data_IF_573670097437
#
_entry.id   IF_573670097437
#
_cell.length_a   1.000
_cell.length_b   1.000
_cell.length_c   1.000
_cell.angle_alpha   90.00
_cell.angle_beta   90.00
_cell.angle_gamma   90.00
#
_symmetry.space_group_name_H-M   'P 1'
#
loop_
_entity.id
_entity.type
_entity.pdbx_description
1 polymer ?
#
# COMPACT_ATOMS: atom_id res chain seq x y z
N UNK A 1 -38.82 -21.21 52.69
CA UNK A 1 -38.32 -20.78 51.37
C UNK A 1 -38.51 -18.90 50.92
N UNK A 2 -38.20 -18.36 51.76
CA UNK A 2 -38.91 -16.88 51.23
C UNK A 2 -37.01 -16.01 51.90
N UNK A 3 -36.17 -16.49 51.92
CA UNK A 3 -34.66 -16.03 51.61
C UNK A 3 -34.35 -15.85 50.66
N UNK A 4 -34.73 -16.59 49.37
CA UNK A 4 -34.32 -16.47 48.13
C UNK A 4 -34.85 -15.13 47.25
N UNK A 5 -35.83 -14.89 47.39
CA UNK A 5 -36.99 -13.81 46.52
C UNK A 5 -36.48 -12.51 47.12
N UNK A 6 -36.10 -12.29 48.41
CA UNK A 6 -35.34 -10.80 48.68
C UNK A 6 -34.05 -10.45 47.88
N UNK A 7 -33.15 -11.25 47.89
CA UNK A 7 -32.01 -10.84 47.08
C UNK A 7 -32.25 -10.76 45.58
N UNK A 8 -33.09 -11.24 44.86
CA UNK A 8 -33.64 -11.48 43.52
C UNK A 8 -34.33 -9.90 43.51
N UNK A 9 -35.45 -9.12 44.18
CA UNK A 9 -35.98 -8.44 44.16
C UNK A 9 -34.92 -7.03 44.76
N UNK A 10 -33.88 -6.68 45.46
CA UNK A 10 -33.05 -6.22 45.59
C UNK A 10 -32.14 -6.00 45.03
N UNK A 11 -31.73 -7.19 43.65
CA UNK A 11 -31.21 -7.10 42.65
C UNK A 11 -31.41 -6.28 41.21
N UNK A 12 -32.52 -6.76 41.48
CA UNK A 12 -33.72 -5.99 40.25
C UNK A 12 -33.75 -4.43 40.37
N UNK A 13 -34.04 -4.23 41.23
CA UNK A 13 -34.04 -2.98 42.03
C UNK A 13 -33.11 -2.03 41.72
N UNK A 14 -31.63 -2.89 42.35
CA UNK A 14 -30.58 -2.05 41.52
C UNK A 14 -30.39 -1.79 40.24
N UNK A 15 -30.37 -2.87 39.60
CA UNK A 15 -30.61 -3.16 37.80
C UNK A 15 -31.55 -1.96 37.31
N UNK A 16 -32.59 -1.65 37.97
CA UNK A 16 -33.43 -0.41 37.13
C UNK A 16 -32.84 0.73 37.87
N UNK A 17 -32.20 1.25 38.95
CA UNK A 17 -31.89 2.67 38.61
C UNK A 17 -30.23 2.89 37.94
N UNK A 18 -29.73 2.08 38.00
CA UNK A 18 -29.03 1.56 36.82
C UNK A 18 -28.94 1.88 35.62
N UNK A 19 -30.35 1.74 35.23
CA UNK A 19 -30.53 2.19 34.10
C UNK A 19 -31.56 3.28 33.71
N UNK A 20 -31.78 4.07 34.50
CA UNK A 20 -32.20 5.36 34.23
C UNK A 20 -31.67 6.40 34.64
N UNK A 21 -30.08 5.78 34.96
CA UNK A 21 -29.15 6.53 35.18
C UNK A 21 -28.17 7.08 33.44
N UNK A 22 -28.68 6.06 32.39
CA UNK A 22 -28.48 6.04 31.52
C UNK A 22 -29.07 6.77 30.62
N UNK A 23 -29.76 7.86 31.10
CA UNK A 23 -30.33 8.57 29.96
C UNK A 23 -29.47 9.80 29.40
N UNK A 24 -29.28 9.93 28.06
CA UNK A 24 -28.31 10.64 27.36
C UNK A 24 -28.22 12.38 27.91
N UNK A 25 -27.22 12.88 28.72
CA UNK A 25 -27.56 14.37 29.06
C UNK A 25 -27.51 15.37 27.51
N UNK A 26 -29.01 15.71 27.87
CA UNK A 26 -29.05 16.85 26.74
C UNK A 26 -28.48 17.65 26.60
N UNK A 27 -27.15 17.95 25.80
CA UNK A 27 -26.22 19.10 26.30
C UNK A 27 -27.39 20.55 25.31
N UNK A 28 -28.21 19.80 24.87
CA UNK A 28 -29.30 21.64 24.19
C UNK A 28 -30.62 21.66 25.28
N UNK A 29 -30.44 21.26 26.56
CA UNK A 29 -31.28 21.91 27.54
C UNK A 29 -30.52 22.34 28.92
N UNK A 30 -29.13 22.01 28.95
CA UNK A 30 -28.24 22.56 29.85
C UNK A 30 -28.11 24.11 29.62
N UNK A 31 -28.36 25.05 29.97
CA UNK A 31 -28.35 26.78 30.30
C UNK A 31 -29.34 27.44 29.53
N UNK A 32 -30.76 26.95 29.21
CA UNK A 32 -31.86 27.86 28.96
C UNK A 32 -32.34 28.63 29.74
N UNK A 33 -32.08 28.35 31.11
CA UNK A 33 -32.51 29.64 31.98
C UNK A 33 -31.47 30.76 32.72
N UNK A 34 -30.46 30.70 32.21
CA UNK A 34 -29.20 31.78 32.26
C UNK A 34 -29.29 32.91 31.35
N UNK A 35 -30.25 33.06 30.75
CA UNK A 35 -30.37 34.30 30.07
C UNK A 35 -31.44 34.65 30.20
N UNK A 36 -31.73 35.77 30.84
CA UNK A 36 -33.53 36.17 31.24
C UNK A 36 -33.63 36.71 30.04
N UNK A 37 -35.26 36.47 29.61
CA UNK A 37 -35.92 36.54 28.62
C UNK A 37 -36.06 37.79 27.87
N UNK A 38 -35.51 38.87 28.44
CA UNK A 38 -35.56 40.36 28.10
C UNK A 38 -34.26 40.45 27.25
N UNK A 39 -33.32 40.01 27.56
CA UNK A 39 -31.82 39.99 26.43
C UNK A 39 -32.41 39.11 25.20
N UNK A 40 -32.81 40.38 24.12
CA UNK A 40 -33.09 39.98 22.40
C UNK A 40 -31.87 39.35 21.56
N UNK A 41 -31.02 38.92 22.51
CA UNK A 41 -29.85 38.53 21.47
C UNK A 41 -30.36 37.12 21.15
N UNK A 42 -30.95 36.57 20.10
CA UNK A 42 -30.90 35.78 19.52
C UNK A 42 -30.16 35.16 18.72
N UNK A 43 -29.12 34.61 19.45
CA UNK A 43 -27.94 33.48 18.96
C UNK A 43 -28.31 32.50 17.81
N UNK A 44 -28.95 32.94 16.62
CA UNK A 44 -29.12 31.99 15.68
C UNK A 44 -27.52 31.63 15.27
N UNK A 45 -28.38 30.15 15.42
CA UNK A 45 -27.40 28.95 15.21
C UNK A 45 -27.23 29.37 13.69
N UNK A 46 -25.68 29.59 13.27
CA UNK A 46 -25.60 30.55 11.83
C UNK A 46 -24.57 28.60 11.39
N UNK A 47 -25.47 27.96 10.94
CA UNK A 47 -24.60 27.00 10.09
C UNK A 47 -23.49 27.51 8.88
N UNK A 48 -22.59 27.96 8.70
CA UNK A 48 -21.91 28.47 7.42
C UNK A 48 -21.70 26.88 6.62
N UNK A 49 -22.71 27.19 5.65
CA UNK A 49 -22.03 26.39 4.31
C UNK A 49 -20.66 26.30 3.60
N UNK A 50 -19.91 25.29 4.07
CA UNK A 50 -18.39 25.35 3.50
C UNK A 50 -18.21 24.73 2.51
N UNK A 51 -18.27 25.34 1.29
CA UNK A 51 -17.97 24.67 0.03
C UNK A 51 -16.59 24.56 -0.28
N UNK A 52 -15.94 22.88 -0.09
CA UNK A 52 -14.65 22.69 -0.06
C UNK A 52 -14.60 22.61 -1.53
N UNK A 53 -13.19 22.26 -2.44
CA UNK A 53 -12.93 22.16 -3.89
C UNK A 53 -11.62 21.33 -3.54
N UNK A 54 -11.74 19.58 -2.99
CA UNK A 54 -10.20 19.24 -3.60
C UNK A 54 -9.37 19.57 -5.25
N UNK A 55 -8.63 20.54 -4.93
CA UNK A 55 -7.95 21.07 -5.98
C UNK A 55 -6.95 20.19 -6.14
N UNK A 56 -6.30 19.49 -7.84
CA UNK A 56 -5.30 18.77 -7.75
C UNK A 56 -3.88 20.01 -7.84
N UNK A 57 -3.25 19.85 -6.82
CA UNK A 57 -2.35 20.68 -6.86
C UNK A 57 -1.26 20.38 -7.17
N UNK A 58 -0.49 20.39 -8.29
CA UNK A 58 0.43 19.96 -8.93
C UNK A 58 1.42 20.78 -8.22
N UNK A 59 1.51 21.66 -7.04
CA UNK A 59 2.56 22.01 -5.86
C UNK A 59 3.33 20.93 -5.13
N UNK A 60 1.82 19.96 -4.75
CA UNK A 60 1.72 18.62 -3.90
C UNK A 60 2.53 17.75 -3.83
N UNK A 61 3.02 17.17 -5.52
CA UNK A 61 3.62 16.34 -6.05
C UNK A 61 5.43 16.94 -5.34
N UNK A 62 5.43 15.54 -4.23
CA UNK A 62 6.88 15.77 -3.78
C UNK A 62 8.04 15.72 -4.83
N UNK A 63 9.12 16.28 -4.71
CA UNK A 63 10.13 16.52 -5.63
C UNK A 63 11.51 15.30 -4.64
N UNK A 64 12.29 14.42 -5.30
CA UNK A 64 13.20 14.04 -4.78
C UNK A 64 13.09 12.43 -4.10
N UNK A 65 12.08 11.44 -4.65
CA UNK A 65 11.88 10.65 -3.95
C UNK A 65 13.83 9.82 -3.68
N UNK A 66 14.00 8.88 -2.95
CA UNK A 66 15.20 8.66 -2.75
C UNK A 66 14.78 7.47 -2.50
N UNK A 67 15.96 6.34 -2.73
CA UNK A 67 15.67 5.40 -3.20
C UNK A 67 15.84 4.32 -1.74
N UNK A 68 15.78 5.21 -0.51
CA UNK A 68 15.49 4.42 1.28
C UNK A 68 14.41 4.69 1.78
N UNK A 69 13.60 5.41 0.93
CA UNK A 69 12.19 5.89 0.81
C UNK A 69 11.44 4.58 0.60
N UNK A 70 10.34 4.29 1.59
CA UNK A 70 9.23 3.25 1.30
C UNK A 70 8.62 3.85 0.22
N UNK A 71 8.59 2.74 -0.55
CA UNK A 71 8.00 3.42 -1.78
C UNK A 71 6.41 2.41 -2.03
N UNK A 72 5.66 3.18 -2.05
CA UNK A 72 3.76 2.50 -2.22
C UNK A 72 3.34 2.15 -3.42
N UNK A 73 2.32 1.07 -3.19
CA UNK A 73 1.71 0.31 -4.70
C UNK A 73 0.55 0.16 -3.91
N UNK A 74 -0.53 0.44 -5.01
CA UNK A 74 -1.67 0.50 -4.54
C UNK A 74 -3.07 1.23 -5.07
N UNK A 75 -4.57 0.31 -4.75
CA UNK A 75 -5.44 1.40 -5.18
C UNK A 75 -6.36 1.20 -4.12
N UNK A 76 -6.77 2.36 -3.75
CA UNK A 76 -8.25 2.26 -2.94
C UNK A 76 -9.04 3.52 -3.62
N UNK A 77 -10.19 2.51 -4.17
CA UNK A 77 -11.22 3.23 -4.75
C UNK A 77 -12.36 3.84 -4.66
N UNK A 78 -12.55 3.82 -3.45
CA UNK A 78 -13.26 4.64 -2.81
C UNK A 78 -13.65 5.09 -1.47
N UNK A 79 -12.92 6.15 -1.02
CA UNK A 79 -12.81 6.74 0.41
C UNK A 79 -14.40 7.94 0.44
N UNK A 80 -15.36 7.62 1.15
CA UNK A 80 -16.73 8.63 1.33
C UNK A 80 -16.13 9.72 1.42
N UNK A 81 -14.96 9.91 1.94
CA UNK A 81 -14.53 11.37 2.79
C UNK A 81 -13.23 11.85 1.60
N UNK A 82 -12.36 10.76 1.48
CA UNK A 82 -11.20 11.25 0.53
C UNK A 82 -11.13 10.79 -1.25
N UNK A 83 -12.24 10.26 -1.61
CA UNK A 83 -11.84 10.01 -2.77
C UNK A 83 -11.22 8.82 -3.13
N UNK A 84 -10.59 8.93 -4.30
CA UNK A 84 -9.89 7.87 -4.77
C UNK A 84 -8.34 7.59 -4.49
N UNK A 85 -7.52 7.30 -4.69
CA UNK A 85 -5.79 6.95 -3.92
C UNK A 85 -5.23 5.96 -4.97
N UNK A 86 -4.25 6.43 -5.67
CA UNK A 86 -3.67 5.60 -6.95
C UNK A 86 -2.07 5.52 -6.81
N UNK A 87 -1.12 4.52 -6.24
CA UNK A 87 0.37 4.61 -6.22
C UNK A 87 0.81 3.75 -7.20
N UNK A 88 1.92 3.88 -8.03
CA UNK A 88 2.78 3.05 -8.82
C UNK A 88 4.02 3.06 -8.06
N UNK A 89 4.30 2.07 -8.37
CA UNK A 89 6.06 1.87 -8.00
C UNK A 89 7.38 1.68 -8.91
N UNK A 90 7.91 2.62 -9.35
CA UNK A 90 8.95 2.21 -10.40
C UNK A 90 10.19 2.16 -9.83
N UNK A 91 11.14 1.20 -10.29
CA UNK A 91 12.62 1.00 -9.84
C UNK A 91 13.32 0.25 -10.87
N UNK A 92 14.78 0.38 -10.39
CA UNK A 92 15.50 -0.20 -11.44
C UNK A 92 16.34 -1.09 -10.50
N UNK A 93 16.87 -2.78 -11.09
CA UNK A 93 17.78 -3.81 -10.67
C UNK A 93 19.24 -2.76 -10.62
N UNK A 94 20.37 -2.96 -9.69
CA UNK A 94 21.28 -3.16 -9.62
C UNK A 94 22.30 -4.42 -9.36
N UNK A 95 22.69 -5.21 -10.17
CA UNK A 95 23.80 -6.35 -9.61
C UNK A 95 24.82 -5.71 -9.03
N UNK A 96 24.86 -6.87 -7.13
CA UNK A 96 26.00 -6.70 -6.57
C UNK A 96 27.39 -6.44 -6.53
N UNK A 97 27.49 -6.97 -8.10
CA UNK A 97 29.28 -6.35 -8.86
C UNK A 97 29.14 -6.50 -10.22
N UNK A 98 29.80 -5.83 -10.95
CA UNK A 98 29.94 -6.07 -11.90
C UNK A 98 31.62 -6.62 -12.48
N UNK A 99 31.72 -7.49 -13.12
CA UNK A 99 31.16 -8.08 -14.54
C UNK A 99 29.95 -9.29 -13.94
N UNK A 100 28.83 -9.36 -14.13
CA UNK A 100 27.56 -10.44 -13.63
C UNK A 100 27.88 -11.20 -14.38
N UNK A 101 27.88 -12.59 -13.23
CA UNK A 101 27.63 -14.05 -14.06
C UNK A 101 26.73 -14.87 -13.01
N UNK A 102 25.58 -15.49 -13.43
CA UNK A 102 24.92 -16.34 -12.92
C UNK A 102 26.09 -17.82 -12.77
N UNK A 103 25.99 -18.03 -11.17
CA UNK A 103 26.88 -19.22 -10.77
C UNK A 103 26.02 -20.30 -12.00
N UNK A 104 26.61 -20.45 -12.74
CA UNK A 104 26.79 -21.46 -13.55
C UNK A 104 27.14 -22.88 -12.89
N UNK A 105 26.32 -24.26 -12.48
CA UNK A 105 26.53 -25.58 -11.78
C UNK A 105 26.19 -26.06 -13.82
N UNK A 106 27.98 -26.32 -14.05
CA UNK A 106 28.09 -26.60 -15.46
C UNK A 106 27.52 -26.78 -16.24
N UNK A 107 27.61 -26.18 -17.35
CA UNK A 107 27.02 -25.88 -18.93
C UNK A 107 26.59 -26.10 -19.61
N UNK A 108 25.51 -27.30 -19.35
CA UNK A 108 24.88 -28.05 -20.07
C UNK A 108 23.43 -28.26 -20.22
N UNK A 109 22.81 -27.94 -19.34
CA UNK A 109 21.13 -27.57 -18.84
C UNK A 109 20.80 -26.50 -17.94
N UNK A 110 21.18 -25.43 -18.50
CA UNK A 110 20.53 -24.13 -17.44
C UNK A 110 19.06 -23.50 -17.67
N UNK A 111 18.37 -24.77 -17.62
CA UNK A 111 16.73 -24.11 -17.73
C UNK A 111 16.55 -23.71 -16.43
N UNK A 112 15.69 -22.29 -17.08
CA UNK A 112 15.03 -21.77 -15.72
C UNK A 112 13.55 -22.07 -15.67
N UNK A 113 13.76 -22.52 -14.39
CA UNK A 113 12.67 -23.44 -13.82
C UNK A 113 11.47 -22.10 -13.62
N UNK A 114 11.90 -21.36 -12.79
CA UNK A 114 10.92 -20.11 -12.49
C UNK A 114 11.62 -18.79 -12.18
N UNK A 115 11.37 -17.36 -12.93
CA UNK A 115 11.32 -15.90 -12.29
C UNK A 115 10.02 -15.48 -11.02
N UNK A 116 10.74 -15.11 -10.11
CA UNK A 116 9.84 -14.53 -8.64
C UNK A 116 10.37 -13.31 -8.73
N UNK A 117 9.90 -12.30 -8.31
CA UNK A 117 10.24 -10.87 -8.14
C UNK A 117 9.51 -11.04 -6.81
N UNK A 118 10.57 -10.86 -5.70
CA UNK A 118 10.44 -10.44 -4.03
C UNK A 118 10.28 -8.92 -3.53
N UNK A 119 9.31 -8.71 -3.12
CA UNK A 119 9.43 -7.32 -2.63
C UNK A 119 9.19 -7.06 -0.87
N UNK A 120 10.15 -6.67 -0.29
CA UNK A 120 10.40 -6.40 1.03
C UNK A 120 8.95 -5.55 1.72
N UNK A 121 8.03 -6.23 2.28
CA UNK A 121 6.51 -5.42 2.79
C UNK A 121 7.09 -4.76 4.42
N UNK A 122 7.06 -3.68 4.39
CA UNK A 122 7.14 -2.68 5.42
C UNK A 122 5.53 -2.70 6.28
N UNK A 123 4.50 -1.73 5.40
CA UNK A 123 3.37 -1.71 6.07
C UNK A 123 2.15 -2.01 4.94
N UNK A 124 1.18 -1.33 5.31
CA UNK A 124 -0.34 -1.11 4.30
C UNK A 124 -0.98 -0.28 4.76
N UNK A 125 -1.48 0.71 4.56
CA UNK A 125 -2.92 1.67 4.98
C UNK A 125 -4.06 1.15 3.73
N UNK A 126 -4.80 1.56 4.71
CA UNK A 126 -6.29 1.00 4.23
C UNK A 126 -6.58 -0.33 4.61
N UNK A 127 -7.74 -0.57 3.40
CA UNK A 127 -8.60 -1.95 4.37
C UNK A 127 -7.72 -3.36 3.78
N UNK A 128 -6.87 -4.02 4.45
CA UNK A 128 -5.90 -4.75 3.94
C UNK A 128 -6.69 -6.53 4.25
N UNK A 129 -7.66 -6.39 4.25
CA UNK A 129 -8.39 -7.60 4.19
C UNK A 129 -9.39 -7.81 2.24
N UNK A 130 -9.20 -6.75 2.06
CA UNK A 130 -9.36 -6.66 0.61
C UNK A 130 -8.65 -7.29 -0.50
N UNK A 131 -8.54 -8.55 -1.20
CA UNK A 131 -7.99 -8.33 -2.14
C UNK A 131 -7.84 -7.03 -3.09
N UNK A 132 -6.50 -7.34 -4.08
CA UNK A 132 -5.75 -6.52 -4.54
C UNK A 132 -5.01 -7.48 -5.58
N UNK A 133 -4.70 -6.96 -7.20
CA UNK A 133 -3.95 -7.57 -7.58
C UNK A 133 -3.26 -6.22 -8.64
N UNK A 134 -2.03 -6.85 -8.30
CA UNK A 134 -0.28 -6.03 -8.89
C UNK A 134 -0.02 -6.58 -10.63
N UNK A 135 0.06 -6.02 -11.64
CA UNK A 135 0.86 -6.20 -12.59
C UNK A 135 2.27 -5.50 -12.62
N UNK A 136 3.53 -6.21 -13.35
CA UNK A 136 4.79 -6.20 -13.49
C UNK A 136 4.49 -5.56 -14.86
N UNK A 137 5.50 -4.65 -15.27
CA UNK A 137 5.82 -4.05 -16.36
C UNK A 137 7.22 -3.98 -16.88
N UNK A 138 7.90 -4.12 -17.69
CA UNK A 138 9.40 -3.50 -17.70
C UNK A 138 9.07 -1.64 -17.94
N UNK A 139 10.11 -0.95 -17.74
CA UNK A 139 10.57 0.88 -17.68
C UNK A 139 11.00 0.65 -19.71
N UNK A 140 10.46 1.65 -20.17
CA UNK A 140 10.96 1.72 -21.68
C UNK A 140 12.35 2.70 -21.29
N UNK A 141 12.79 3.00 -19.94
CA UNK A 141 14.22 3.44 -19.84
C UNK A 141 14.71 2.79 -18.53
N UNK A 142 15.97 3.19 -18.60
CA UNK A 142 16.63 2.83 -17.11
C UNK A 142 16.62 4.47 -16.44
N UNK A 143 16.22 3.89 -14.92
CA UNK A 143 16.12 5.12 -13.70
C UNK A 143 17.61 5.86 -13.73
N UNK A 144 17.77 6.75 -13.92
CA UNK A 144 19.03 7.55 -13.71
C UNK A 144 19.29 7.99 -12.32
N UNK A 145 20.55 7.56 -11.81
CA UNK A 145 21.16 7.75 -9.82
C UNK A 145 20.83 9.25 -9.84
N UNK A 146 21.13 9.95 -11.02
CA UNK A 146 21.41 11.56 -10.52
C UNK A 146 20.82 12.57 -11.16
N UNK A 147 19.10 11.59 -11.54
CA UNK A 147 17.81 12.37 -11.55
C UNK A 147 16.86 12.72 -10.35
N UNK A 148 16.28 13.52 -10.33
CA UNK A 148 15.32 13.71 -9.15
C UNK A 148 14.11 13.59 -9.95
N UNK A 149 13.67 12.52 -9.36
CA UNK A 149 12.14 12.04 -9.49
C UNK A 149 11.07 12.13 -8.42
N UNK A 150 9.71 12.58 -8.64
CA UNK A 150 8.71 13.50 -7.91
C UNK A 150 7.64 12.00 -8.14
N UNK A 151 6.92 12.00 -7.33
CA UNK A 151 5.39 11.05 -7.01
C UNK A 151 4.71 11.24 -8.04
N UNK A 152 4.39 12.65 -8.38
CA UNK A 152 3.32 12.79 -9.92
C UNK A 152 4.14 12.45 -11.39
N UNK A 153 4.97 11.67 -11.50
CA UNK A 153 5.72 11.58 -12.97
C UNK A 153 5.43 9.74 -13.00
N UNK A 154 4.64 9.94 -13.58
CA UNK A 154 4.74 8.08 -14.52
C UNK A 154 5.85 8.00 -15.01
N UNK A 155 6.47 6.29 -14.95
CA UNK A 155 7.65 6.51 -16.16
C UNK A 155 6.87 5.59 -17.14
N UNK A 156 7.39 5.73 -18.27
CA UNK A 156 6.86 5.34 -19.56
C UNK A 156 7.03 3.40 -19.15
N UNK A 157 6.52 2.98 -19.56
CA UNK A 157 6.27 1.44 -19.52
C UNK A 157 6.75 0.66 -21.28
N UNK A 158 7.22 0.18 -21.30
CA UNK A 158 7.46 -0.68 -22.21
C UNK A 158 6.46 -1.21 -22.81
N UNK A 159 5.43 -0.79 -23.84
CA UNK A 159 4.39 -0.59 -24.48
C UNK A 159 3.07 -1.42 -24.20
N UNK A 160 3.52 -2.92 -24.34
CA UNK A 160 2.74 -4.39 -24.45
C UNK A 160 3.29 -5.51 -23.89
N UNK A 161 4.39 -5.02 -22.80
CA UNK A 161 4.76 -6.52 -22.60
C UNK A 161 4.37 -6.75 -20.95
N UNK A 162 3.49 -7.14 -20.40
CA UNK A 162 3.03 -7.41 -18.72
C UNK A 162 4.27 -8.98 -18.80
N UNK A 163 5.20 -8.70 -17.77
CA UNK A 163 5.69 -9.66 -17.37
C UNK A 163 5.39 -10.80 -15.93
N UNK A 164 4.38 -9.94 -15.62
CA UNK A 164 4.08 -10.71 -14.16
C UNK A 164 2.55 -10.04 -13.73
N UNK A 165 1.85 -10.77 -12.97
CA UNK A 165 1.00 -10.42 -12.71
C UNK A 165 0.56 -11.51 -10.42
N UNK A 166 0.17 -10.86 -10.27
CA UNK A 166 -0.21 -11.58 -8.70
C UNK A 166 -1.51 -10.99 -8.14
N UNK A 167 -2.14 -11.58 -8.05
CA UNK A 167 -3.47 -11.40 -6.98
C UNK A 167 -3.10 -11.81 -5.23
N UNK A 168 -3.10 -11.15 -4.36
CA UNK A 168 -3.08 -10.92 -3.03
C UNK A 168 -3.76 -10.60 -2.43
N UNK A 169 -3.69 -10.84 -0.72
CA UNK A 169 -4.05 -10.25 0.41
C UNK A 169 -2.89 -9.39 1.32
N UNK A 170 -3.23 -7.87 1.57
CA UNK A 170 -2.69 -7.43 1.66
C UNK A 170 -2.06 -8.07 3.37
N UNK A 171 -3.10 -8.08 4.33
CA UNK A 171 -3.08 -8.55 5.56
C UNK A 171 -1.94 -9.81 5.73
N UNK A 172 -1.92 -10.63 4.70
CA UNK A 172 -1.10 -12.30 4.61
C UNK A 172 0.15 -12.06 3.85
N UNK A 173 0.78 -10.72 3.79
CA UNK A 173 2.32 -10.38 3.42
C UNK A 173 2.73 -10.09 4.87
N UNK A 174 2.29 -10.16 5.88
CA UNK A 174 3.15 -10.47 6.89
C UNK A 174 3.32 -12.10 7.75
N UNK A 175 3.07 -12.91 6.61
CA UNK A 175 2.77 -14.57 7.26
C UNK A 175 4.33 -14.92 6.94
N UNK A 176 4.65 -16.19 7.50
CA UNK A 176 5.85 -16.67 7.26
C UNK A 176 6.18 -17.37 5.96
N UNK A 177 7.16 -17.49 5.35
CA UNK A 177 7.60 -17.84 3.98
C UNK A 177 8.80 -18.79 4.19
N UNK A 178 8.70 -19.86 4.06
CA UNK A 178 9.62 -20.91 3.51
C UNK A 178 9.86 -21.53 2.55
N UNK A 179 10.28 -21.21 1.89
CA UNK A 179 11.50 -21.38 0.51
C UNK A 179 12.50 -22.20 0.86
N UNK A 180 13.13 -22.72 0.00
CA UNK A 180 14.72 -23.27 -0.58
C UNK A 180 15.21 -22.43 -0.02
N UNK A 181 16.32 -22.86 1.13
CA UNK A 181 17.29 -21.77 1.41
C UNK A 181 16.86 -20.99 2.09
N UNK A 182 15.51 -20.46 2.48
CA UNK A 182 14.94 -19.42 3.19
C UNK A 182 14.33 -19.29 3.92
N UNK A 183 13.99 -18.39 4.90
CA UNK A 183 12.74 -18.60 5.94
C UNK A 183 13.10 -17.22 6.20
N UNK A 184 11.71 -16.55 6.15
CA UNK A 184 11.77 -15.08 6.01
C UNK A 184 10.27 -14.87 6.54
N UNK A 185 9.73 -13.59 6.39
CA UNK A 185 8.45 -13.32 6.35
C UNK A 185 8.58 -11.58 5.90
N UNK A 186 6.70 -11.19 5.84
CA UNK A 186 6.95 -9.48 5.18
C UNK A 186 7.69 -9.75 4.01
N UNK A 187 6.78 -10.51 3.03
CA UNK A 187 7.03 -9.96 1.48
C UNK A 187 6.33 -10.50 0.81
N UNK A 188 6.10 -10.13 -0.58
CA UNK A 188 5.31 -10.23 -1.79
C UNK A 188 6.01 -11.02 -2.55
N UNK A 189 5.41 -12.06 -3.62
CA UNK A 189 6.14 -12.52 -3.99
C UNK A 189 5.33 -12.57 -5.42
N UNK A 190 6.12 -12.43 -6.63
CA UNK A 190 5.26 -12.13 -7.87
C UNK A 190 5.86 -12.78 -9.08
N UNK A 191 5.26 -14.19 -9.56
CA UNK A 191 5.64 -14.77 -10.38
C UNK A 191 5.68 -14.22 -11.69
N UNK A 192 6.97 -13.82 -12.33
CA UNK A 192 7.35 -13.17 -13.80
C UNK A 192 7.35 -14.56 -14.85
N UNK A 193 7.14 -14.07 -16.10
CA UNK A 193 7.58 -14.78 -16.97
C UNK A 193 9.12 -15.71 -17.15
N UNK A 194 9.08 -17.03 -17.59
CA UNK A 194 10.66 -17.48 -17.64
C UNK A 194 11.19 -16.89 -18.54
N UNK A 195 10.46 -16.08 -19.67
CA UNK A 195 11.51 -15.53 -20.60
C UNK A 195 12.51 -14.79 -20.53
N UNK A 196 12.18 -14.01 -19.02
CA UNK A 196 13.04 -12.68 -18.45
C UNK A 196 14.27 -13.46 -17.87
N UNK A 197 14.20 -14.75 -17.51
CA UNK A 197 15.10 -15.25 -16.58
C UNK A 197 15.78 -15.92 -18.18
N UNK A 198 15.65 -16.23 -19.11
CA UNK A 198 16.57 -16.67 -20.17
C UNK A 198 16.77 -15.62 -20.74
N UNK A 199 16.44 -14.47 -21.01
CA UNK A 199 16.59 -12.91 -21.16
C UNK A 199 18.28 -12.74 -20.51
N UNK A 200 18.04 -12.86 -19.29
CA UNK A 200 19.53 -12.27 -18.48
C UNK A 200 20.67 -13.68 -18.16
N UNK A 201 20.61 -14.62 -18.69
CA UNK A 201 21.22 -15.88 -18.43
C UNK A 201 22.02 -15.77 -19.92
N UNK A 202 21.00 -15.61 -21.34
CA UNK A 202 21.59 -15.06 -22.90
C UNK A 202 22.67 -14.05 -22.69
N UNK A 203 22.05 -13.12 -21.85
CA UNK A 203 22.36 -11.66 -22.42
C UNK A 203 23.62 -11.34 -21.38
N UNK A 204 23.90 -12.47 -20.25
CA UNK A 204 24.84 -12.48 -19.47
C UNK A 204 26.11 -11.81 -19.66
N UNK A 205 27.00 -12.57 -20.37
CA UNK A 205 28.16 -12.01 -20.98
C UNK A 205 28.37 -10.13 -21.59
N UNK A 206 27.19 -9.56 -21.54
CA UNK A 206 26.93 -8.35 -22.09
C UNK A 206 26.91 -7.60 -20.68
N UNK A 207 26.34 -7.62 -19.66
CA UNK A 207 26.54 -7.57 -17.91
C UNK A 207 27.84 -6.78 -17.35
N UNK A 208 28.62 -6.34 -18.01
CA UNK A 208 29.68 -6.07 -17.81
C UNK A 208 30.03 -4.65 -17.13
N UNK A 209 29.10 -4.32 -17.18
CA UNK A 209 28.90 -2.91 -16.16
C UNK A 209 27.63 -2.62 -15.72
N UNK A 210 27.74 -1.23 -15.20
CA UNK A 210 25.69 -0.56 -14.55
C UNK A 210 25.53 -0.25 -15.72
N UNK A 211 26.38 0.71 -17.01
CA UNK A 211 25.80 1.46 -18.03
C UNK A 211 25.09 -0.07 -19.05
N UNK A 212 26.12 -1.15 -19.44
CA UNK A 212 25.51 -1.87 -20.51
C UNK A 212 24.59 -2.73 -19.72
N UNK A 213 24.28 -2.85 -18.71
CA UNK A 213 23.10 -3.20 -17.82
C UNK A 213 21.90 -2.54 -18.13
N UNK A 214 21.73 -1.60 -17.59
CA UNK A 214 20.75 -0.64 -17.83
C UNK A 214 20.51 -0.25 -19.71
N UNK A 215 21.07 -0.30 -20.43
CA UNK A 215 21.05 -0.25 -22.16
C UNK A 215 20.24 -1.68 -22.32
N UNK A 216 20.02 -2.80 -21.35
CA UNK A 216 19.45 -3.68 -22.10
C UNK A 216 18.20 -3.82 -21.09
N UNK A 217 18.27 -3.34 -19.83
CA UNK A 217 17.35 -3.47 -19.19
C UNK A 217 16.69 -2.48 -18.13
N UNK A 218 15.36 -1.84 -18.44
CA UNK A 218 14.79 -0.23 -17.97
C UNK A 218 14.72 -0.56 -16.67
N UNK A 219 14.63 -1.29 -16.00
CA UNK A 219 13.75 -2.04 -14.42
C UNK A 219 12.07 -2.15 -14.56
N UNK A 220 12.01 -2.18 -13.40
CA UNK A 220 10.30 -2.76 -12.95
C UNK A 220 9.45 -1.36 -12.98
N UNK A 221 8.34 -1.43 -13.53
CA UNK A 221 7.13 -0.99 -12.76
C UNK A 221 5.89 -1.66 -12.68
N UNK A 222 5.27 -1.54 -11.52
CA UNK A 222 4.48 -2.14 -10.54
C UNK A 222 3.50 -1.29 -10.32
N UNK A 223 1.97 -1.77 -11.39
CA UNK A 223 1.05 -0.99 -11.14
C UNK A 223 -0.23 -1.66 -10.77
N UNK A 224 -1.03 -1.37 -9.69
CA UNK A 224 -2.25 -1.86 -9.15
C UNK A 224 -3.63 -1.84 -10.07
N UNK A 225 -4.13 -3.06 -10.32
CA UNK A 225 -5.15 -3.44 -11.46
C UNK A 225 -6.28 -3.05 -11.16
N UNK A 226 -6.36 -1.46 -11.33
CA UNK A 226 -7.53 -0.30 -10.68
C UNK A 226 -9.23 -1.11 -11.02
N UNK A 227 -8.97 -2.28 -12.27
CA UNK A 227 -10.31 -3.09 -12.64
C UNK A 227 -10.70 -4.28 -11.78
N UNK A 228 -9.30 -4.84 -10.96
CA UNK A 228 -9.90 -5.66 -10.11
C UNK A 228 -10.09 -4.94 -8.42
N UNK A 229 -9.94 -3.98 -8.43
CA UNK A 229 -9.90 -2.86 -7.65
C UNK A 229 -9.39 -3.06 -6.24
N UNK A 230 -8.89 -2.80 -5.38
CA UNK A 230 -8.67 -2.62 -3.78
C UNK A 230 -8.20 -1.61 -2.84
N UNK A 231 -8.47 -1.48 -1.58
CA UNK A 231 -8.67 -0.58 -0.50
C UNK A 231 -7.63 -0.59 0.31
N UNK A 232 -6.30 -0.31 -0.56
CA UNK A 232 -5.30 -0.20 0.67
C UNK A 232 -4.10 -0.06 -0.01
N UNK A 233 -2.57 0.89 -0.05
CA UNK A 233 -1.91 1.19 -0.43
C UNK A 233 -0.96 0.63 0.67
N UNK A 234 0.24 -0.14 -0.40
CA UNK A 234 1.36 -1.58 0.03
C UNK A 234 2.16 -0.74 0.50
N UNK A 235 3.12 -0.48 1.40
CA UNK A 235 4.71 -0.25 1.24
C UNK A 235 5.92 -0.93 1.27
N UNK A 236 6.70 -0.78 0.19
CA UNK A 236 7.64 -1.71 -0.13
C UNK A 236 9.29 -0.80 0.48
N UNK A 237 10.27 -1.90 0.78
CA UNK A 237 11.18 -1.55 1.30
C UNK A 237 12.47 -2.08 -0.10
N UNK A 238 12.96 -1.19 -0.36
CA UNK A 238 13.60 -1.51 -1.71
C UNK A 238 15.40 -1.34 -1.72
N UNK A 239 15.77 -0.63 -0.53
CA UNK A 239 17.63 -1.20 0.23
C UNK A 239 17.54 -2.61 0.50
N UNK A 240 16.34 -3.32 1.51
CA UNK A 240 16.38 -4.30 2.07
C UNK A 240 16.87 -5.66 1.40
N UNK A 241 18.21 -5.87 0.31
CA UNK A 241 18.46 -7.20 -0.50
C UNK A 241 19.50 -7.45 0.38
#
# INVERSE_FOLDING_TARGET
MFKSHSKALAFLMLLAILFSACTKIDTTSLGSGLIPGVDNINTFDTTLDIIAHTIDDVTACDSGISRKDLHAVGYISNNSQFGSSKAEMYFGLKPVSYPFSFPTIDSLNNEIDSVVLVLKYSYSDGDTLVPQKFKVYELAKALKPDSLYSTCQPMPLALFDLLGEKEFIPARLKDSIHALNEDDAYQLRIPLKKELGEFFINNAKQFTTDSAFNANFGGFGIVPDESFGGEALNYFDLTAA
#
